data_IF_951183457002
#
_entry.id   IF_951183457002
#
_cell.length_a   1.000
_cell.length_b   1.000
_cell.length_c   1.000
_cell.angle_alpha   90.00
_cell.angle_beta   90.00
_cell.angle_gamma   90.00
#
_symmetry.space_group_name_H-M   'P 1'
#
loop_
_entity.id
_entity.type
_entity.pdbx_description
1 polymer ?
#
# COMPACT_ATOMS: atom_id res chain seq x y z
N UNK A 1 -15.91 -30.94 -9.75
CA UNK A 1 -14.57 -31.43 -8.64
C UNK A 1 -14.20 -29.90 -8.89
N UNK A 2 -14.30 -29.32 -7.46
CA UNK A 2 -13.71 -28.50 -7.38
C UNK A 2 -12.49 -28.15 -7.49
N UNK A 3 -11.91 -27.44 -8.49
CA UNK A 3 -10.26 -27.12 -8.96
C UNK A 3 -9.89 -25.95 -7.51
N UNK A 4 -9.36 -26.69 -6.28
CA UNK A 4 -9.11 -26.14 -5.32
C UNK A 4 -7.69 -25.26 -5.35
N UNK A 5 -7.78 -23.51 -5.64
CA UNK A 5 -6.88 -22.97 -5.80
C UNK A 5 -5.48 -23.36 -4.35
N UNK A 6 -4.21 -23.45 -4.68
CA UNK A 6 -3.73 -23.46 -3.67
C UNK A 6 -3.68 -22.41 -2.38
N UNK A 7 -3.88 -23.35 -1.14
CA UNK A 7 -3.65 -21.93 0.02
C UNK A 7 -2.89 -21.10 0.27
N UNK A 8 -1.93 -21.22 0.01
CA UNK A 8 -0.80 -20.08 0.11
C UNK A 8 -0.68 -19.44 -0.85
N UNK A 9 -1.22 -19.77 -2.16
CA UNK A 9 -1.43 -18.55 -3.52
C UNK A 9 -2.88 -18.14 -3.06
N UNK A 10 -3.33 -18.26 -1.82
CA UNK A 10 -4.82 -17.04 -1.76
C UNK A 10 -4.22 -15.74 -0.88
N UNK A 11 -5.27 -14.42 -1.07
CA UNK A 11 -4.64 -13.77 -0.66
C UNK A 11 -6.25 -12.95 -0.48
N UNK A 12 -6.49 -12.88 0.98
CA UNK A 12 -7.43 -11.92 1.32
C UNK A 12 -7.00 -10.60 2.35
N UNK A 13 -7.31 -9.70 1.45
CA UNK A 13 -7.35 -8.09 1.90
C UNK A 13 -8.06 -7.34 1.28
N UNK A 14 -8.05 -6.36 2.71
CA UNK A 14 -8.78 -5.08 2.62
C UNK A 14 -7.88 -3.89 2.33
N UNK A 15 -8.46 -3.03 1.29
CA UNK A 15 -8.20 -1.57 1.00
C UNK A 15 -8.84 -0.66 2.13
N UNK A 16 -7.95 0.01 3.02
CA UNK A 16 -8.25 0.52 4.43
C UNK A 16 -8.06 1.93 4.05
N UNK A 17 -8.79 2.77 4.43
CA UNK A 17 -8.05 4.62 4.27
C UNK A 17 -9.52 5.38 4.98
N UNK A 18 -8.91 6.97 5.60
CA UNK A 18 -9.80 7.42 5.71
C UNK A 18 -10.31 8.06 4.75
N UNK A 19 -11.13 9.24 4.39
CA UNK A 19 -12.66 9.60 3.71
C UNK A 19 -11.41 10.40 2.73
N UNK A 20 -12.15 10.28 1.16
CA UNK A 20 -10.58 11.17 -0.03
C UNK A 20 -9.52 10.89 -0.03
N UNK A 21 -8.74 9.75 0.98
CA UNK A 21 -7.46 9.31 0.74
C UNK A 21 -7.62 8.25 -0.55
N UNK A 22 -8.82 7.78 -1.41
CA UNK A 22 -8.35 7.32 -2.85
C UNK A 22 -8.86 5.88 -2.88
N UNK A 23 -8.85 5.30 -1.71
CA UNK A 23 -9.40 3.48 -1.65
C UNK A 23 -10.19 3.57 -2.76
N UNK A 24 -10.71 3.82 -3.18
CA UNK A 24 -11.94 3.27 -4.20
C UNK A 24 -11.51 3.31 -5.73
N UNK A 25 -10.61 4.46 -5.72
CA UNK A 25 -9.85 4.57 -6.96
C UNK A 25 -8.73 3.67 -7.08
N UNK A 26 -8.18 3.06 -6.09
CA UNK A 26 -7.48 2.25 -5.90
C UNK A 26 -7.78 0.99 -6.10
N UNK A 27 -8.61 0.66 -5.47
CA UNK A 27 -9.48 -0.40 -6.18
C UNK A 27 -9.91 -0.70 -7.39
N UNK A 28 -10.51 0.25 -7.91
CA UNK A 28 -10.66 0.55 -9.23
C UNK A 28 -9.35 -0.25 -10.22
N UNK A 29 -8.78 0.63 -9.85
CA UNK A 29 -6.75 0.33 -10.73
C UNK A 29 -6.66 -1.23 -10.60
N UNK A 30 -7.03 -1.71 -9.54
CA UNK A 30 -6.67 -3.06 -9.33
C UNK A 30 -7.19 -3.52 -10.04
N UNK A 31 -8.20 -3.77 -10.06
CA UNK A 31 -9.12 -4.43 -11.08
C UNK A 31 -8.84 -4.91 -12.51
N UNK A 32 -8.54 -3.16 -12.89
CA UNK A 32 -8.35 -2.64 -14.54
C UNK A 32 -6.82 -3.62 -14.50
N UNK A 33 -5.80 -3.30 -13.66
CA UNK A 33 -4.29 -3.89 -13.94
C UNK A 33 -4.71 -5.31 -14.03
N UNK A 34 -5.68 -5.59 -13.25
CA UNK A 34 -6.01 -7.70 -13.16
C UNK A 34 -6.59 -8.15 -14.41
N UNK A 35 -7.21 -7.24 -15.11
CA UNK A 35 -7.71 -7.42 -16.08
C UNK A 35 -9.65 -7.86 -15.51
N UNK A 36 -9.85 -7.65 -14.45
CA UNK A 36 -11.06 -8.08 -13.77
C UNK A 36 -12.08 -6.89 -14.25
N UNK A 37 -11.62 -5.76 -14.83
CA UNK A 37 -12.79 -5.07 -15.37
C UNK A 37 -11.85 -4.39 -17.00
N UNK A 38 -12.22 -3.91 -17.36
CA UNK A 38 -12.26 -3.16 -19.10
C UNK A 38 -12.32 -1.71 -18.89
N UNK A 39 -12.41 -1.24 -17.70
CA UNK A 39 -12.37 0.35 -18.00
C UNK A 39 -11.87 0.49 -16.50
N UNK A 40 -11.49 2.03 -16.38
CA UNK A 40 -11.55 2.00 -14.89
C UNK A 40 -12.53 2.78 -14.30
N UNK A 41 -13.15 2.49 -13.43
CA UNK A 41 -14.04 3.52 -12.82
C UNK A 41 -13.62 4.54 -11.98
N UNK A 42 -14.43 5.99 -12.56
CA UNK A 42 -14.03 6.96 -11.25
C UNK A 42 -15.24 7.27 -10.60
N UNK A 43 -15.10 7.72 -9.19
CA UNK A 43 -15.64 7.58 -8.03
C UNK A 43 -16.37 9.00 -8.51
N UNK A 44 -15.67 10.15 -9.01
CA UNK A 44 -16.36 11.13 -8.89
C UNK A 44 -17.24 11.63 -10.31
N UNK A 45 -17.22 10.37 -11.37
CA UNK A 45 -18.48 10.33 -12.32
C UNK A 45 -19.50 9.08 -12.17
N UNK A 46 -18.87 8.40 -10.95
CA UNK A 46 -20.56 7.43 -10.18
C UNK A 46 -19.65 6.19 -11.61
N UNK A 47 -18.83 6.26 -12.05
CA UNK A 47 -18.41 4.88 -12.72
C UNK A 47 -17.64 3.59 -12.36
N UNK A 48 -17.82 4.26 -10.61
CA UNK A 48 -17.00 2.93 -9.58
C UNK A 48 -17.39 1.76 -10.05
N UNK A 49 -17.21 0.70 -9.84
CA UNK A 49 -17.59 -0.44 -9.64
C UNK A 49 -18.32 -1.21 -8.45
N UNK A 50 -17.48 -0.20 -7.76
CA UNK A 50 -17.53 -1.18 -5.74
C UNK A 50 -18.70 -0.39 -5.52
N UNK A 51 -18.66 1.03 -5.95
CA UNK A 51 -20.31 2.30 -5.47
C UNK A 51 -21.18 1.61 -5.73
N UNK A 52 -22.00 0.39 -6.38
CA UNK A 52 -22.86 -0.10 -6.64
C UNK A 52 -24.58 0.63 -5.97
N UNK A 53 -24.15 1.39 -4.54
CA UNK A 53 -25.98 1.39 -4.03
C UNK A 53 -25.68 3.48 -5.02
N UNK A 54 -26.81 3.63 -5.23
CA UNK A 54 -27.20 5.35 -5.88
C UNK A 54 -26.43 6.07 -4.86
N UNK A 55 -26.95 5.93 -3.36
CA UNK A 55 -25.82 6.96 -1.96
C UNK A 55 -24.74 6.70 -1.95
N UNK A 56 -24.24 5.81 -2.36
CA UNK A 56 -22.67 6.15 -2.66
C UNK A 56 -22.06 6.49 -3.65
N UNK A 57 -23.15 6.37 -4.71
CA UNK A 57 -22.66 7.76 -6.22
C UNK A 57 -22.92 9.03 -6.03
N UNK A 58 -24.13 9.37 -5.24
CA UNK A 58 -24.50 10.57 -4.67
C UNK A 58 -23.58 11.30 -4.17
N UNK A 59 -23.17 10.24 -3.13
CA UNK A 59 -22.18 11.42 -2.21
C UNK A 59 -20.31 11.22 -2.84
N UNK A 60 -20.16 10.43 -3.27
CA UNK A 60 -19.13 9.88 -3.84
C UNK A 60 -18.16 9.63 -2.82
N UNK A 61 -18.74 8.65 -1.27
CA UNK A 61 -18.45 7.65 -0.60
C UNK A 61 -19.00 6.13 -0.52
N UNK A 62 -17.71 5.25 -0.31
CA UNK A 62 -17.80 4.27 0.32
C UNK A 62 -19.03 3.71 1.72
N UNK A 63 -20.04 3.15 1.33
CA UNK A 63 -21.00 3.14 2.68
C UNK A 63 -21.49 1.66 2.74
N UNK A 64 -20.56 0.38 1.87
CA UNK A 64 -21.08 -0.36 2.68
C UNK A 64 -19.74 -1.55 1.69
N UNK A 65 -19.33 -2.39 2.63
CA UNK A 65 -17.89 -3.30 2.42
C UNK A 65 -18.40 -4.10 1.02
N UNK A 66 -17.60 -3.80 -0.26
CA UNK A 66 -17.59 -4.57 -1.32
C UNK A 66 -16.55 -5.24 -1.16
N UNK A 67 -17.14 -6.79 -2.04
CA UNK A 67 -16.34 -8.07 -2.10
C UNK A 67 -15.87 -8.27 -3.66
N UNK A 68 -14.48 -8.54 -4.06
CA UNK A 68 -14.70 -8.97 -5.27
C UNK A 68 -13.44 -9.89 -5.07
N UNK A 69 -12.89 -10.35 -6.57
CA UNK A 69 -11.74 -11.41 -6.84
C UNK A 69 -10.98 -11.06 -7.62
N UNK A 70 -9.53 -10.99 -8.51
CA UNK A 70 -9.18 -10.98 -9.07
C UNK A 70 -7.75 -11.56 -9.04
N UNK A 71 -7.40 -11.69 -10.32
CA UNK A 71 -6.33 -12.56 -10.17
C UNK A 71 -4.66 -11.80 -10.60
N UNK A 72 -3.45 -12.18 -10.10
CA UNK A 72 -2.27 -11.32 -10.39
C UNK A 72 -1.24 -12.59 -9.92
N UNK A 73 -0.52 -12.80 -11.09
CA UNK A 73 0.34 -13.56 -10.90
C UNK A 73 0.45 -15.08 -10.10
N UNK A 74 -0.59 -15.64 -10.90
CA UNK A 74 -0.89 -16.52 -10.70
C UNK A 74 -1.52 -17.42 -9.05
N UNK A 75 -1.85 -15.84 -8.23
CA UNK A 75 -2.38 -15.49 -6.91
C UNK A 75 -3.64 -15.22 -7.28
N UNK A 76 -4.57 -15.85 -6.65
CA UNK A 76 -6.19 -15.41 -6.38
C UNK A 76 -6.42 -14.85 -5.20
N UNK A 77 -6.90 -13.43 -5.38
CA UNK A 77 -6.93 -12.08 -4.53
C UNK A 77 -7.99 -11.71 -4.33
N UNK A 78 -8.42 -12.34 -3.21
CA UNK A 78 -9.86 -11.46 -2.56
C UNK A 78 -9.95 -10.06 -1.70
N UNK A 79 -10.62 -9.02 -2.42
CA UNK A 79 -10.25 -7.38 -2.05
C UNK A 79 -11.88 -7.82 -1.46
N UNK A 80 -11.50 -6.77 -0.57
CA UNK A 80 -12.77 -6.19 0.78
C UNK A 80 -12.34 -5.02 0.60
N UNK A 81 -13.37 -4.24 0.01
CA UNK A 81 -13.33 -2.34 0.27
C UNK A 81 -14.20 -1.88 0.92
N UNK A 82 -13.18 -1.67 2.05
CA UNK A 82 -14.04 -1.13 3.59
C UNK A 82 -14.53 0.19 3.73
N UNK A 83 -15.36 0.98 4.21
CA UNK A 83 -15.87 1.60 4.41
C UNK A 83 -14.97 2.84 5.26
N UNK A 84 -14.48 4.34 4.89
CA UNK A 84 -13.55 5.29 4.73
C UNK A 84 -13.84 6.06 6.08
N UNK A 85 -15.44 6.10 6.45
CA UNK A 85 -16.29 7.25 7.37
C UNK A 85 -16.56 6.23 8.97
N UNK A 86 -16.18 6.74 9.63
CA UNK A 86 -16.24 6.69 10.97
C UNK A 86 -17.52 5.71 11.37
N UNK A 87 -18.72 6.52 10.49
CA UNK A 87 -20.09 6.19 10.57
C UNK A 87 -20.43 4.56 10.63
N UNK A 88 -19.32 3.77 9.94
CA UNK A 88 -19.47 2.23 9.49
C UNK A 88 -18.34 1.52 10.06
N UNK A 89 -17.82 2.03 11.43
CA UNK A 89 -16.59 1.69 12.13
C UNK A 89 -17.10 0.28 12.19
N UNK A 90 -18.34 -0.54 12.53
CA UNK A 90 -18.66 -2.46 12.63
C UNK A 90 -18.66 -2.80 11.52
N UNK A 91 -18.47 -2.12 10.26
CA UNK A 91 -18.30 -2.79 8.97
C UNK A 91 -17.04 -3.12 8.82
N UNK A 92 -15.88 -1.91 9.08
CA UNK A 92 -14.75 -2.10 9.23
C UNK A 92 -14.10 -3.11 10.19
N UNK A 93 -14.49 -3.37 11.43
CA UNK A 93 -14.30 -4.29 12.39
C UNK A 93 -14.63 -5.52 11.98
N UNK A 94 -15.98 -5.66 11.04
CA UNK A 94 -16.14 -7.04 10.76
C UNK A 94 -15.50 -7.58 9.69
N UNK A 95 -15.16 -6.85 8.79
CA UNK A 95 -13.95 -7.24 7.61
C UNK A 95 -12.63 -7.31 8.43
N UNK A 96 -12.33 -6.67 9.15
CA UNK A 96 -10.60 -6.81 9.46
C UNK A 96 -10.72 -8.32 10.32
N UNK A 97 -11.63 -8.91 10.86
CA UNK A 97 -11.56 -10.22 11.46
C UNK A 97 -11.85 -11.50 10.33
N UNK A 98 -11.69 -11.60 9.16
CA UNK A 98 -11.47 -11.88 8.25
C UNK A 98 -10.46 -11.81 7.08
N UNK A 99 -9.45 -11.44 7.29
CA UNK A 99 -9.03 -11.37 6.80
C UNK A 99 -7.40 -11.26 6.49
N UNK A 100 -6.31 -11.68 5.49
CA UNK A 100 -5.09 -12.40 6.39
C UNK A 100 -4.03 -10.87 6.06
N UNK A 101 -4.71 -9.68 5.83
CA UNK A 101 -3.64 -8.48 5.80
C UNK A 101 -4.66 -7.43 5.26
N UNK A 102 -3.80 -5.93 5.02
CA UNK A 102 -4.58 -5.26 4.49
C UNK A 102 -3.73 -4.43 4.00
N UNK A 103 -4.21 -2.95 3.16
CA UNK A 103 -3.49 -2.04 2.64
C UNK A 103 -4.00 -1.06 3.24
N UNK A 104 -2.87 -0.07 3.98
CA UNK A 104 -3.71 1.25 4.41
C UNK A 104 -3.56 2.18 3.71
N UNK A 105 -3.87 3.07 3.21
CA UNK A 105 -4.00 4.15 2.22
C UNK A 105 -3.93 5.58 3.21
N UNK A 106 -2.73 6.11 2.54
CA UNK A 106 -2.74 7.52 3.16
C UNK A 106 -2.61 8.64 2.54
N UNK A 107 -3.20 9.49 2.39
CA UNK A 107 -3.01 11.00 1.46
C UNK A 107 -1.98 11.50 1.61
N UNK A 108 -0.95 12.14 -0.09
CA UNK A 108 0.46 12.24 0.79
C UNK A 108 0.34 13.82 1.24
N UNK A 109 -0.66 14.39 1.06
CA UNK A 109 -1.24 15.92 1.36
C UNK A 109 -1.74 15.55 2.82
N UNK A 110 -3.07 15.03 3.27
CA UNK A 110 -2.88 15.42 4.85
C UNK A 110 -2.08 14.48 5.56
N UNK A 111 -1.78 13.11 5.20
CA UNK A 111 -0.92 12.31 5.80
C UNK A 111 -2.13 11.58 6.41
N UNK A 112 -1.51 11.35 8.21
CA UNK A 112 -2.19 10.65 9.24
C UNK A 112 -3.57 11.34 9.90
N UNK A 113 -4.51 11.14 9.41
CA UNK A 113 -5.87 11.64 10.20
C UNK A 113 -6.05 10.73 10.84
N UNK A 114 -7.24 11.82 12.07
CA UNK A 114 -7.79 11.33 13.33
C UNK A 114 -8.52 9.76 13.29
N UNK A 115 -8.92 9.91 12.04
CA UNK A 115 -9.67 8.22 11.29
C UNK A 115 -8.72 7.37 10.96
N UNK A 116 -7.52 7.81 10.70
CA UNK A 116 -6.33 6.75 10.19
C UNK A 116 -6.47 6.40 11.17
N UNK A 117 -5.97 6.69 12.29
CA UNK A 117 -5.84 5.92 13.81
C UNK A 117 -6.81 5.59 14.11
N UNK A 118 -7.94 5.89 13.91
CA UNK A 118 -8.66 4.54 14.66
C UNK A 118 -9.03 3.60 13.92
N UNK A 119 -8.96 3.26 12.57
CA UNK A 119 -8.93 2.30 12.26
C UNK A 119 -7.72 1.27 11.87
N UNK A 120 -6.52 2.30 12.04
CA UNK A 120 -5.13 1.40 12.50
C UNK A 120 -5.30 0.44 13.92
N UNK A 121 -5.70 1.26 14.64
CA UNK A 121 -6.28 0.76 16.04
C UNK A 121 -7.36 -0.56 15.93
N UNK A 122 -8.00 -0.31 14.71
CA UNK A 122 -8.71 -1.61 14.87
C UNK A 122 -7.94 -2.96 14.47
N UNK A 123 -7.30 -2.27 13.52
CA UNK A 123 -6.41 -3.66 12.73
C UNK A 123 -5.37 -4.44 13.55
N UNK A 124 -4.77 -3.35 14.53
CA UNK A 124 -3.87 -3.66 15.77
C UNK A 124 -4.57 -4.85 16.78
N UNK A 125 -5.98 -4.30 16.50
CA UNK A 125 -6.77 -5.10 18.13
C UNK A 125 -7.00 -6.72 17.05
N UNK A 126 -7.16 -6.75 15.87
CA UNK A 126 -7.20 -8.23 15.50
C UNK A 126 -6.15 -8.62 14.78
N UNK A 127 -4.69 -8.04 15.28
CA UNK A 127 -3.25 -8.23 14.57
C UNK A 127 -3.45 -8.68 12.71
N UNK A 128 -4.43 -7.40 12.01
CA UNK A 128 -4.37 -7.71 11.18
C UNK A 128 -3.02 -6.97 10.43
N UNK A 129 -2.16 -7.96 9.68
CA UNK A 129 -0.44 -7.62 8.70
C UNK A 129 -0.98 -6.33 8.09
N UNK A 130 -0.13 -5.47 7.86
CA UNK A 130 -0.44 -4.46 7.06
C UNK A 130 0.74 -3.80 6.06
N UNK A 131 0.49 -3.16 4.76
CA UNK A 131 0.97 -2.33 3.89
C UNK A 131 0.66 -1.00 3.69
N UNK A 132 1.69 0.17 4.15
CA UNK A 132 1.07 1.20 3.84
C UNK A 132 1.49 1.86 2.35
N UNK A 133 0.38 2.27 1.52
CA UNK A 133 0.11 3.25 0.22
C UNK A 133 0.21 4.57 0.52
N UNK A 134 1.09 5.75 0.13
CA UNK A 134 1.10 6.90 0.48
C UNK A 134 0.49 7.29 -1.04
N UNK A 135 -0.93 7.73 -0.83
CA UNK A 135 -1.78 8.16 -2.95
C UNK A 135 -1.16 9.52 -2.77
N UNK A 136 -1.89 10.06 -4.15
CA UNK A 136 -1.91 11.70 -4.35
C UNK A 136 -0.62 12.12 -4.09
N UNK A 137 0.71 11.69 -4.78
CA UNK A 137 2.10 12.16 -4.61
C UNK A 137 2.08 13.11 -5.29
N UNK A 138 1.37 12.81 -6.59
CA UNK A 138 1.36 14.42 -7.89
C UNK A 138 0.53 15.41 -7.38
N UNK A 139 0.17 15.45 -6.27
CA UNK A 139 -0.76 16.66 -5.60
C UNK A 139 0.50 18.21 -5.07
N UNK A 140 0.11 19.03 -5.27
CA UNK A 140 0.60 20.19 -4.22
C UNK A 140 0.68 19.74 -2.91
N UNK A 141 1.49 20.01 -1.88
CA UNK A 141 1.85 19.65 -0.67
C UNK A 141 2.28 18.34 -0.47
N UNK A 142 1.75 17.18 -1.26
CA UNK A 142 2.20 15.79 -1.04
C UNK A 142 3.75 15.98 -0.80
N UNK A 143 4.07 15.32 0.72
CA UNK A 143 5.05 14.93 1.42
C UNK A 143 5.08 13.14 1.73
N UNK A 144 6.69 12.48 1.35
CA UNK A 144 6.40 11.33 1.65
C UNK A 144 6.98 11.10 3.10
N UNK A 145 8.02 12.13 3.14
CA UNK A 145 8.88 12.31 4.35
C UNK A 145 7.92 12.38 5.40
N UNK A 146 6.98 13.66 5.37
CA UNK A 146 5.73 13.79 6.25
C UNK A 146 5.04 13.04 6.63
N UNK A 147 4.73 12.22 5.69
CA UNK A 147 3.84 11.48 5.63
C UNK A 147 4.37 9.85 6.64
N UNK A 148 5.46 9.63 6.47
CA UNK A 148 6.35 9.04 7.28
C UNK A 148 6.41 9.25 8.61
N UNK A 149 6.64 10.43 8.92
CA UNK A 149 7.06 11.20 10.11
C UNK A 149 5.56 10.92 11.30
N UNK A 150 4.64 11.21 10.29
CA UNK A 150 3.20 10.81 10.92
C UNK A 150 2.71 9.38 11.34
N UNK A 151 3.12 8.23 10.16
CA UNK A 151 3.01 7.33 10.76
C UNK A 151 3.89 6.87 11.92
N UNK A 152 4.51 7.43 12.31
CA UNK A 152 5.67 6.97 13.42
C UNK A 152 5.48 7.52 14.74
N UNK A 153 4.98 8.86 14.53
CA UNK A 153 4.64 9.70 15.68
C UNK A 153 3.31 9.40 16.24
N UNK A 154 2.30 9.56 15.20
CA UNK A 154 0.70 9.12 15.37
C UNK A 154 0.02 7.63 15.81
N UNK A 155 0.43 6.88 14.83
CA UNK A 155 0.01 5.83 14.99
C UNK A 155 1.50 5.05 15.67
N UNK A 156 2.58 5.54 15.99
CA UNK A 156 3.63 4.53 16.70
C UNK A 156 3.71 3.37 16.16
N UNK A 157 3.96 3.29 14.91
CA UNK A 157 4.13 2.45 14.13
C UNK A 157 5.80 2.16 13.69
N UNK A 158 6.43 1.51 13.31
CA UNK A 158 7.76 1.55 12.92
C UNK A 158 7.46 1.18 11.34
N UNK A 159 7.49 2.57 10.63
CA UNK A 159 7.58 2.04 9.08
C UNK A 159 8.89 1.74 8.39
N UNK A 160 9.25 0.82 7.66
CA UNK A 160 9.86 0.01 6.52
C UNK A 160 9.87 0.53 5.12
N UNK A 161 10.06 1.90 4.70
CA UNK A 161 10.20 2.39 3.09
C UNK A 161 10.97 1.55 2.08
N UNK A 162 9.99 1.25 1.64
CA UNK A 162 10.69 -0.09 0.45
C UNK A 162 10.58 0.74 -0.89
N UNK A 163 10.22 2.19 -0.65
CA UNK A 163 10.28 2.60 -2.02
C UNK A 163 10.23 4.37 -1.86
N UNK A 164 10.49 4.81 -2.84
CA UNK A 164 10.68 6.15 -2.33
C UNK A 164 10.07 6.83 -3.75
N UNK A 165 9.56 8.14 -3.52
CA UNK A 165 8.80 8.90 -4.58
C UNK A 165 10.07 9.21 -5.86
N UNK A 166 10.11 9.01 -6.71
CA UNK A 166 11.03 10.16 -8.16
C UNK A 166 10.41 11.24 -8.51
N UNK A 167 11.02 12.33 -7.82
CA UNK A 167 10.27 13.88 -8.34
C UNK A 167 9.32 13.81 -6.88
N UNK A 168 8.52 15.21 -7.36
CA UNK A 168 7.58 15.90 -6.19
C UNK A 168 6.83 16.47 -6.83
N UNK A 169 5.39 17.06 -6.62
CA UNK A 169 4.40 17.11 -6.77
C UNK A 169 4.28 17.12 -8.77
N UNK A 170 4.34 18.25 -8.94
CA UNK A 170 4.31 18.28 -10.39
C UNK A 170 5.33 17.60 -11.12
N UNK A 171 6.48 17.38 -10.20
CA UNK A 171 7.83 16.86 -11.11
C UNK A 171 7.64 15.34 -10.83
N UNK A 172 6.29 14.86 -9.92
CA UNK A 172 6.39 13.53 -9.35
C UNK A 172 6.06 12.52 -10.75
N UNK A 173 6.76 11.76 -11.32
CA UNK A 173 6.95 10.96 -12.26
C UNK A 173 7.24 9.29 -12.48
N UNK A 174 7.13 9.14 -11.30
CA UNK A 174 7.29 7.73 -10.72
C UNK A 174 8.25 6.98 -8.96
N UNK A 175 8.84 5.78 -9.41
CA UNK A 175 9.36 5.57 -7.84
C UNK A 175 10.58 5.22 -7.71
N UNK A 176 11.21 4.78 -6.81
CA UNK A 176 12.29 4.43 -6.67
C UNK A 176 12.23 3.05 -5.73
N UNK A 177 12.30 1.99 -6.46
CA UNK A 177 12.42 0.62 -5.49
C UNK A 177 13.69 0.67 -4.88
N UNK A 178 13.88 0.92 -3.58
CA UNK A 178 14.91 0.65 -2.19
C UNK A 178 15.35 -0.99 -2.46
N UNK A 179 14.55 -2.03 -3.10
CA UNK A 179 14.62 -3.22 -2.84
C UNK A 179 16.04 -3.75 -4.02
N UNK A 180 15.69 -3.22 -5.13
CA UNK A 180 15.79 -3.76 -6.26
C UNK A 180 16.99 -2.79 -6.62
N UNK A 181 16.91 -1.38 -6.07
CA UNK A 181 18.32 -0.54 -6.48
C UNK A 181 17.72 -0.12 -7.53
N UNK A 182 16.61 0.23 -7.71
CA UNK A 182 15.70 0.81 -9.64
C UNK A 182 15.02 1.76 -9.68
N UNK A 183 14.68 2.42 -10.43
CA UNK A 183 13.64 3.55 -10.39
C UNK A 183 13.02 3.39 -11.61
N UNK A 184 11.67 3.55 -11.50
CA UNK A 184 11.06 3.12 -12.69
C UNK A 184 9.78 4.58 -12.77
N UNK A 185 10.14 4.57 -13.74
CA UNK A 185 8.83 6.07 -14.22
C UNK A 185 7.91 5.83 -15.05
N UNK A 186 7.02 6.64 -14.69
CA UNK A 186 5.30 6.47 -15.39
C UNK A 186 5.16 7.30 -16.38
N UNK A 187 4.62 7.15 -17.65
CA UNK A 187 3.71 7.97 -18.46
C UNK A 187 2.40 8.82 -18.03
N UNK A 188 1.90 8.38 -16.98
CA UNK A 188 0.38 8.23 -16.59
C UNK A 188 -0.46 7.70 -17.30
N UNK A 189 -0.27 6.89 -18.49
CA UNK A 189 -1.08 5.80 -19.53
C UNK A 189 -1.24 4.88 -18.34
N UNK A 190 -2.79 4.27 -18.49
CA UNK A 190 -2.71 3.22 -17.66
C UNK A 190 -1.97 1.45 -18.48
N UNK A 191 -2.29 1.70 -19.47
CA UNK A 191 -1.60 0.47 -20.21
C UNK A 191 -0.51 0.47 -20.64
N UNK A 192 0.17 1.71 -20.37
CA UNK A 192 1.74 1.61 -20.80
C UNK A 192 2.70 0.99 -19.60
N UNK A 193 3.50 0.04 -19.69
CA UNK A 193 4.80 -0.61 -18.84
C UNK A 193 5.72 0.27 -18.55
N UNK A 194 6.25 0.24 -17.23
CA UNK A 194 7.02 1.62 -16.72
C UNK A 194 8.50 1.18 -17.06
N UNK A 195 8.94 2.68 -16.84
CA UNK A 195 10.11 2.45 -17.91
C UNK A 195 11.16 2.25 -16.94
N UNK A 196 12.30 1.91 -16.70
CA UNK A 196 13.59 1.54 -16.09
C UNK A 196 14.32 2.88 -16.58
N UNK A 197 14.48 3.63 -15.16
CA UNK A 197 15.59 4.75 -15.48
C UNK A 197 16.58 5.14 -14.49
N UNK A 198 17.63 5.61 -14.87
CA UNK A 198 18.93 6.02 -13.60
C UNK A 198 18.02 6.71 -12.53
N UNK A 199 18.52 6.36 -11.38
CA UNK A 199 18.47 7.32 -10.15
C UNK A 199 19.35 8.84 -10.66
N UNK A 200 18.32 9.97 -10.28
CA UNK A 200 18.99 11.36 -10.52
C UNK A 200 19.84 11.38 -8.74
N UNK A 201 21.06 11.83 -9.79
CA UNK A 201 22.60 12.26 -8.95
C UNK A 201 21.74 12.94 -7.63
N UNK A 202 21.15 13.72 -7.85
CA UNK A 202 20.32 14.71 -6.70
C UNK A 202 19.75 13.51 -5.23
N UNK A 203 19.22 12.25 -6.25
CA UNK A 203 18.55 11.61 -4.88
C UNK A 203 19.38 10.52 -4.88
N UNK A 204 20.34 10.02 -5.02
CA UNK A 204 21.25 8.98 -5.00
C UNK A 204 21.45 9.53 -3.27
N UNK A 205 21.62 10.20 -2.33
CA UNK A 205 22.14 10.50 -1.12
C UNK A 205 21.07 9.90 -0.39
N UNK A 206 20.22 10.35 -1.02
CA UNK A 206 18.95 10.20 0.07
C UNK A 206 18.52 8.40 0.00
N UNK A 207 18.62 7.68 -1.39
CA UNK A 207 18.23 6.62 -1.82
C UNK A 207 19.16 5.63 -0.81
N UNK A 208 20.20 5.79 -0.66
CA UNK A 208 21.28 5.44 -0.13
C UNK A 208 21.24 5.18 1.63
N UNK A 209 20.71 6.57 2.28
CA UNK A 209 20.11 6.33 3.40
C UNK A 209 19.09 5.44 3.84
N UNK A 210 18.21 6.08 3.06
CA UNK A 210 16.74 5.17 3.52
C UNK A 210 16.97 3.82 3.05
N UNK A 211 17.61 2.91 2.14
CA UNK A 211 18.22 1.24 1.81
C UNK A 211 19.24 1.17 2.73
N UNK A 212 19.63 2.01 3.69
CA UNK A 212 20.65 1.17 4.98
C UNK A 212 19.84 1.31 6.06
N UNK A 213 19.03 2.64 6.53
CA UNK A 213 17.93 2.82 7.36
C UNK A 213 17.22 1.23 7.61
N UNK A 214 16.63 1.26 6.07
CA UNK A 214 15.85 0.00 5.73
C UNK A 214 16.49 -1.56 6.31
N UNK A 215 17.66 -1.84 5.82
CA UNK A 215 18.34 -2.82 6.09
C UNK A 215 18.94 -2.79 8.05
N UNK A 216 19.26 -1.79 8.57
CA UNK A 216 19.30 -1.56 9.92
C UNK A 216 18.08 -1.99 10.82
N UNK A 217 17.04 -1.29 10.64
CA UNK A 217 15.57 -1.84 11.04
C UNK A 217 15.05 -3.19 10.77
N UNK A 218 15.56 -3.54 9.72
CA UNK A 218 14.97 -5.09 8.94
C UNK A 218 15.89 -6.64 10.11
N UNK A 219 17.40 -5.80 10.39
CA UNK A 219 18.52 -6.78 11.29
C UNK A 219 17.91 -6.77 12.53
N UNK A 220 17.18 -5.91 13.18
CA UNK A 220 16.66 -5.83 14.08
C UNK A 220 15.67 -7.12 14.76
N UNK A 221 15.19 -7.93 13.49
CA UNK A 221 14.46 -8.76 13.48
C UNK A 221 14.85 -9.77 13.24
N UNK A 222 16.39 -9.84 12.30
CA UNK A 222 16.35 -11.13 11.30
C UNK A 222 18.30 -11.15 11.59
N UNK A 223 18.26 -12.78 12.26
CA UNK A 223 19.58 -12.58 12.54
C UNK A 223 20.56 -13.13 10.83
N UNK A 224 19.64 -13.10 10.15
CA UNK A 224 20.49 -13.31 8.63
C UNK A 224 21.12 -11.82 8.08
N UNK A 225 20.07 -11.29 8.19
CA UNK A 225 20.29 -9.85 7.98
C UNK A 225 21.37 -8.39 8.56
N UNK A 226 21.27 -9.12 9.80
CA UNK A 226 22.20 -8.63 10.88
C UNK A 226 23.69 -8.76 10.72
N UNK A 227 23.65 -10.33 10.91
CA UNK A 227 24.85 -10.97 10.24
C UNK A 227 25.38 -10.65 9.02
N UNK A 228 24.75 -10.27 7.95
CA UNK A 228 25.33 -9.48 6.72
C UNK A 228 25.64 -8.07 6.56
N UNK A 229 24.82 -7.58 7.52
CA UNK A 229 24.90 -6.21 8.13
C UNK A 229 26.16 -5.94 8.57
N UNK A 230 26.72 -6.20 9.61
CA UNK A 230 27.86 -6.63 10.57
C UNK A 230 29.22 -7.05 9.81
N UNK A 231 28.77 -7.81 8.91
CA UNK A 231 29.91 -8.23 8.12
C UNK A 231 30.07 -7.17 6.44
N UNK A 232 29.16 -6.01 6.55
CA UNK A 232 29.60 -5.52 5.22
C UNK A 232 29.04 -5.97 3.81
N UNK A 233 28.25 -6.86 4.09
CA UNK A 233 28.03 -7.97 3.08
C UNK A 233 26.80 -7.71 1.92
N UNK A 234 27.06 -7.86 0.74
CA UNK A 234 25.54 -7.18 -0.06
C UNK A 234 24.57 -7.98 0.33
N UNK A 235 23.30 -7.52 0.77
CA UNK A 235 22.39 -8.47 1.37
C UNK A 235 21.52 -8.90 -0.45
N UNK A 236 20.82 -9.83 -0.84
CA UNK A 236 20.30 -9.83 -2.20
C UNK A 236 18.92 -9.47 -2.06
N UNK A 237 17.69 -8.86 -3.26
CA UNK A 237 16.61 -8.28 -3.19
C UNK A 237 15.78 -9.72 -2.44
N UNK A 238 16.00 -11.11 -2.38
CA UNK A 238 15.01 -11.87 -2.63
C UNK A 238 14.87 -11.65 -0.76
N UNK A 239 16.10 -11.97 -0.44
CA UNK A 239 16.49 -12.06 1.03
C UNK A 239 15.43 -10.89 2.01
N UNK A 240 15.93 -9.75 1.38
CA UNK A 240 15.11 -8.22 1.95
C UNK A 240 13.47 -8.70 1.37
N UNK A 241 13.25 -9.42 0.26
CA UNK A 241 11.72 -9.43 0.30
C UNK A 241 11.11 -10.60 1.69
N UNK A 242 12.25 -11.50 1.52
CA UNK A 242 12.02 -12.60 2.67
C UNK A 242 11.80 -12.17 4.26
N UNK A 243 12.30 -11.11 4.82
CA UNK A 243 12.74 -10.39 5.90
C UNK A 243 11.81 -9.57 6.09
N UNK A 244 11.29 -8.63 4.79
CA UNK A 244 9.95 -7.96 5.22
C UNK A 244 8.53 -8.49 5.39
N UNK A 245 8.94 -9.60 4.63
CA UNK A 245 7.66 -10.44 4.65
C UNK A 245 7.15 -11.45 5.88
N UNK A 246 8.59 -11.33 6.63
CA UNK A 246 8.66 -12.13 7.85
C UNK A 246 8.32 -10.85 9.57
N UNK A 247 8.50 -9.77 8.85
CA UNK A 247 8.28 -8.37 9.77
C UNK A 247 7.06 -7.86 9.87
N UNK A 248 6.09 -7.99 8.82
CA UNK A 248 5.10 -7.47 7.92
C UNK A 248 4.29 -8.71 8.65
N UNK A 249 4.40 -10.16 8.59
CA UNK A 249 3.60 -10.91 9.00
C UNK A 249 3.68 -11.30 10.83
N UNK A 250 4.51 -10.54 11.28
CA UNK A 250 4.98 -10.24 12.57
C UNK A 250 4.14 -9.13 13.39
N UNK A 251 3.82 -8.22 12.80
CA UNK A 251 3.37 -6.50 13.09
C UNK A 251 4.39 -6.15 13.51
N UNK A 252 5.81 -6.21 13.10
CA UNK A 252 6.86 -5.47 13.71
C UNK A 252 7.36 -4.70 12.82
N UNK A 253 7.20 -3.83 11.69
CA UNK A 253 7.57 -3.09 10.75
C UNK A 253 6.42 -2.47 9.93
#
# INVERSE_FOLDING_TARGET
>A
MIRSFPLERIRNIAIIAHIDAGKTTITERILYYTGRTYKIGEVDEGTAVMDWMKQERERGITITAAATTCYWQNHRINIIDTPGHVDFTAEVERSLRVLDGGVVVFDGVAGVEAQSETVWRQADRYNVPRICFINKMDRIGASFNRSLSMIEERLQAKPLPIQLPLGSEASYEGIIDLIENKAWRFDGSPDSEPLEVAIPESELAMCIEFRQTLIEKLAEGDDRIMGAYIDGKSIAPNELRTALRKATLANKG
#
